data_IF_558734220617
#
_entry.id   IF_558734220617
#
_cell.length_a   1.000
_cell.length_b   1.000
_cell.length_c   1.000
_cell.angle_alpha   90.00
_cell.angle_beta   90.00
_cell.angle_gamma   90.00
#
_symmetry.space_group_name_H-M   'P 1'
#
loop_
_entity.id
_entity.type
_entity.pdbx_description
1 polymer ?
#
# COMPACT_ATOMS: atom_id res chain seq x y z
N UNK A 1 3.97 60.11 -5.14
CA UNK A 1 2.79 59.99 -4.10
C UNK A 1 2.65 58.17 -4.91
N UNK A 2 1.31 57.62 -6.23
CA UNK A 2 1.51 56.44 -6.49
C UNK A 2 2.73 55.31 -5.86
N UNK A 3 3.72 55.43 -6.00
CA UNK A 3 5.12 54.41 -5.38
C UNK A 3 4.60 53.95 -4.50
N UNK A 4 4.55 54.80 -3.21
CA UNK A 4 4.78 54.27 -2.39
C UNK A 4 3.60 54.19 -1.69
N UNK A 5 2.30 54.09 -2.59
CA UNK A 5 1.36 53.20 -2.06
C UNK A 5 1.24 51.51 -2.85
N UNK A 6 2.00 51.83 -3.76
CA UNK A 6 1.93 50.33 -4.48
C UNK A 6 2.94 49.29 -3.33
N UNK A 7 4.14 50.40 -2.95
CA UNK A 7 5.19 49.26 -1.79
C UNK A 7 4.05 48.79 -0.79
N UNK A 8 3.19 50.07 -0.07
CA UNK A 8 2.64 49.74 1.41
C UNK A 8 1.74 48.96 0.88
N UNK A 9 1.55 48.48 0.09
CA UNK A 9 0.17 47.50 -0.36
C UNK A 9 0.72 46.09 -0.78
N UNK A 10 2.24 45.98 -1.66
CA UNK A 10 2.76 44.87 -1.65
C UNK A 10 2.90 44.50 -0.28
N UNK A 11 3.45 45.55 0.82
CA UNK A 11 4.08 45.15 1.90
C UNK A 11 3.05 44.36 3.31
N UNK A 12 2.09 45.02 3.03
CA UNK A 12 0.77 45.01 3.41
C UNK A 12 0.19 43.27 3.09
N UNK A 13 0.17 43.16 1.81
CA UNK A 13 -0.42 42.24 1.25
C UNK A 13 0.65 40.81 1.45
N UNK A 14 1.76 40.95 1.62
CA UNK A 14 2.81 39.97 1.62
C UNK A 14 2.60 39.89 3.35
N UNK A 15 2.81 40.80 4.41
CA UNK A 15 2.19 40.62 5.47
C UNK A 15 1.09 40.04 5.89
N UNK A 16 -0.38 40.21 4.95
CA UNK A 16 -1.47 39.83 5.22
C UNK A 16 -1.69 38.31 4.72
N UNK A 17 -0.77 37.84 3.65
CA UNK A 17 -0.63 36.77 3.05
C UNK A 17 0.57 35.71 4.26
N UNK A 18 1.43 36.27 4.83
CA UNK A 18 1.97 35.66 5.50
C UNK A 18 1.74 35.10 6.75
N UNK A 19 0.07 36.21 7.73
CA UNK A 19 0.08 35.65 8.78
C UNK A 19 -1.55 35.19 8.47
N UNK A 20 -2.20 35.00 7.46
CA UNK A 20 -3.23 34.47 7.33
C UNK A 20 -3.10 33.15 6.59
N UNK A 21 -2.53 33.08 5.30
CA UNK A 21 -2.74 31.68 4.89
C UNK A 21 -1.49 30.48 5.62
N UNK A 22 -1.85 29.71 6.87
CA UNK A 22 -1.17 29.06 7.17
C UNK A 22 -0.36 27.88 6.64
N UNK A 23 -1.32 27.67 5.60
CA UNK A 23 -0.98 26.54 4.27
C UNK A 23 0.92 27.23 3.67
N UNK A 24 1.42 28.58 3.58
CA UNK A 24 2.40 29.04 2.88
C UNK A 24 3.33 28.85 3.69
N UNK A 25 2.92 29.41 4.95
CA UNK A 25 4.29 29.11 6.21
C UNK A 25 4.07 27.69 6.69
N UNK A 26 3.45 26.54 6.51
CA UNK A 26 3.36 25.37 6.15
C UNK A 26 4.59 24.69 5.43
N UNK A 27 4.01 25.41 3.96
CA UNK A 27 4.98 25.05 2.76
C UNK A 27 6.42 26.04 2.82
N UNK A 28 6.77 27.00 3.31
CA UNK A 28 8.11 27.37 3.93
C UNK A 28 9.09 26.75 5.13
N UNK A 29 8.15 26.47 5.55
CA UNK A 29 8.77 26.09 6.92
C UNK A 29 8.96 24.12 6.81
N UNK A 30 8.32 24.00 5.98
CA UNK A 30 8.45 22.65 5.44
C UNK A 30 9.38 22.36 3.88
N UNK A 31 9.75 23.64 3.69
CA UNK A 31 11.10 23.82 2.57
C UNK A 31 12.07 24.11 3.36
N UNK A 32 12.51 24.96 4.42
CA UNK A 32 13.15 25.21 5.21
C UNK A 32 13.53 24.40 5.87
N UNK A 33 12.86 23.51 6.95
CA UNK A 33 12.92 21.99 7.31
C UNK A 33 13.63 20.89 6.46
N UNK A 34 13.19 21.34 5.35
CA UNK A 34 13.61 19.46 4.21
C UNK A 34 14.72 19.85 3.86
N UNK A 35 15.81 20.86 3.58
CA UNK A 35 16.74 21.42 4.00
C UNK A 35 17.94 21.48 4.95
N UNK A 36 17.08 20.97 6.00
CA UNK A 36 17.70 21.51 7.58
C UNK A 36 18.60 22.47 7.64
N UNK A 37 18.24 23.74 6.84
CA UNK A 37 19.24 25.22 7.07
C UNK A 37 20.24 25.26 5.97
N UNK A 38 20.30 24.28 4.85
CA UNK A 38 21.30 24.19 3.73
C UNK A 38 20.82 25.43 2.74
N UNK A 39 20.73 26.61 3.11
CA UNK A 39 20.56 27.54 1.59
C UNK A 39 21.59 26.95 0.27
N UNK A 40 21.76 28.22 -0.36
CA UNK A 40 22.41 27.72 -1.95
C UNK A 40 23.96 28.11 -1.63
N UNK A 41 23.55 29.44 -0.58
CA UNK A 41 24.96 30.43 0.25
C UNK A 41 25.64 29.31 0.92
N UNK A 42 24.63 28.46 1.59
CA UNK A 42 25.34 27.73 2.83
C UNK A 42 26.05 26.10 2.14
N UNK A 43 25.53 26.09 1.19
CA UNK A 43 26.12 24.39 0.09
C UNK A 43 27.32 25.31 -0.29
N UNK A 44 27.41 26.28 -1.02
CA UNK A 44 28.61 26.94 -1.57
C UNK A 44 29.66 27.21 -0.31
N UNK A 45 29.44 28.00 0.56
CA UNK A 45 30.11 28.21 1.74
C UNK A 45 30.68 27.12 2.47
N UNK A 46 29.99 25.50 2.60
CA UNK A 46 30.43 24.36 3.38
C UNK A 46 29.48 23.44 1.99
N UNK A 47 30.63 23.17 1.11
CA UNK A 47 30.59 22.25 0.00
C UNK A 47 30.57 20.54 0.43
N UNK A 48 31.65 20.54 1.58
CA UNK A 48 31.77 19.11 2.12
C UNK A 48 31.05 18.97 2.99
N UNK A 49 30.44 19.74 4.37
CA UNK A 49 29.48 19.55 5.02
C UNK A 49 28.15 19.17 4.50
N UNK A 50 27.84 19.75 3.25
CA UNK A 50 26.69 19.61 2.39
C UNK A 50 26.94 18.56 1.91
N UNK A 51 27.46 17.64 1.55
CA UNK A 51 27.46 16.21 1.01
C UNK A 51 28.08 15.21 2.28
N UNK A 52 28.57 15.75 2.84
CA UNK A 52 28.19 14.84 4.74
C UNK A 52 26.97 14.59 4.75
N UNK A 53 26.08 15.82 4.93
CA UNK A 53 24.59 16.01 5.26
C UNK A 53 23.74 14.80 4.73
N UNK A 54 23.85 15.22 3.11
CA UNK A 54 23.31 14.89 1.85
C UNK A 54 23.47 12.98 2.00
N UNK A 55 24.86 12.40 2.65
CA UNK A 55 25.30 11.24 2.61
C UNK A 55 24.15 10.12 4.08
N UNK A 56 24.32 11.96 5.19
CA UNK A 56 23.53 10.69 6.30
C UNK A 56 21.83 10.57 5.71
N UNK A 57 21.63 11.83 5.54
CA UNK A 57 20.61 11.46 4.93
C UNK A 57 19.96 10.10 4.05
N UNK A 58 20.96 9.80 3.36
CA UNK A 58 21.02 9.06 1.97
C UNK A 58 20.79 7.19 3.12
N UNK A 59 22.01 7.70 3.97
CA UNK A 59 22.07 6.15 4.94
C UNK A 59 20.84 6.37 5.89
N UNK A 60 20.22 7.12 6.42
CA UNK A 60 18.83 7.03 7.20
C UNK A 60 17.63 6.48 5.99
N UNK A 61 17.45 7.19 4.87
CA UNK A 61 16.75 6.42 4.01
C UNK A 61 16.72 5.13 3.49
N UNK A 62 18.20 4.67 3.20
CA UNK A 62 18.55 3.15 3.57
C UNK A 62 17.72 2.80 4.57
N UNK A 63 18.13 2.98 5.52
CA UNK A 63 17.66 1.83 6.56
C UNK A 63 15.87 1.99 6.92
N UNK A 64 15.36 3.00 6.37
CA UNK A 64 13.86 3.32 6.37
C UNK A 64 12.81 2.37 5.51
N UNK A 65 13.67 2.43 3.72
CA UNK A 65 13.48 1.10 3.09
C UNK A 65 14.03 -0.09 3.55
N UNK A 66 14.60 -0.28 4.44
CA UNK A 66 15.06 -1.78 4.76
C UNK A 66 13.93 -2.29 5.58
N UNK A 67 13.95 -1.02 6.71
CA UNK A 67 12.80 -1.35 7.57
C UNK A 67 11.13 -1.77 7.11
N UNK A 68 10.71 -1.25 5.91
CA UNK A 68 9.56 -0.88 5.44
C UNK A 68 9.56 -2.88 4.18
N UNK A 69 11.13 -2.70 3.69
CA UNK A 69 11.12 -4.41 3.24
C UNK A 69 11.03 -5.17 3.63
N UNK A 70 11.25 -5.11 5.01
CA UNK A 70 11.28 -6.15 6.11
C UNK A 70 9.60 -6.40 6.39
N UNK A 71 8.65 -5.10 6.97
CA UNK A 71 7.53 -5.15 7.20
C UNK A 71 6.60 -5.75 5.62
N UNK A 72 7.03 -5.93 4.48
CA UNK A 72 6.66 -5.86 3.53
C UNK A 72 6.48 -7.72 3.75
N UNK A 73 7.78 -7.87 3.74
CA UNK A 73 7.82 -9.46 3.71
C UNK A 73 6.87 -10.33 4.78
N UNK A 74 6.73 -9.56 6.05
CA UNK A 74 6.22 -10.30 6.90
C UNK A 74 4.25 -10.25 6.66
N UNK A 75 3.89 -8.97 6.15
CA UNK A 75 2.86 -9.35 5.42
C UNK A 75 2.58 -10.30 4.23
N UNK A 76 3.64 -10.46 3.34
CA UNK A 76 3.36 -11.38 2.29
C UNK A 76 3.07 -12.73 3.30
N UNK A 77 3.89 -12.85 4.37
CA UNK A 77 3.86 -14.41 4.86
C UNK A 77 2.34 -14.62 5.46
N UNK A 78 2.07 -12.91 5.91
CA UNK A 78 0.70 -13.24 7.00
C UNK A 78 -0.59 -13.36 5.79
N UNK A 79 -0.46 -12.73 4.75
CA UNK A 79 -1.28 -12.81 3.61
C UNK A 79 -1.23 -14.23 2.81
N UNK A 80 -0.21 -14.45 2.69
CA UNK A 80 0.04 -16.54 2.07
C UNK A 80 -1.21 -16.95 3.02
N UNK A 81 -0.86 -16.69 4.20
CA UNK A 81 -1.48 -17.66 5.03
C UNK A 81 -2.95 -17.48 5.02
N UNK A 82 -3.56 -16.61 4.96
CA UNK A 82 -5.00 -16.62 4.84
C UNK A 82 -5.54 -16.67 3.40
N UNK A 83 -4.56 -16.07 2.62
CA UNK A 83 -4.91 -16.89 1.38
C UNK A 83 -5.29 -18.26 1.09
N UNK A 84 -4.71 -19.07 2.18
CA UNK A 84 -4.67 -20.38 2.36
C UNK A 84 -6.04 -20.96 3.39
N UNK A 85 -6.33 -20.40 3.96
CA UNK A 85 -7.37 -20.51 4.85
C UNK A 85 -8.52 -20.51 4.29
N UNK A 86 -8.48 -19.70 3.43
CA UNK A 86 -9.51 -19.45 2.31
C UNK A 86 -10.05 -20.53 0.80
N UNK A 87 -8.55 -20.95 0.90
CA UNK A 87 -8.34 -21.92 -0.49
C UNK A 87 -9.41 -23.48 0.21
N UNK A 88 -8.70 -23.77 1.96
CA UNK A 88 -9.30 -24.46 2.59
C UNK A 88 -11.01 -24.21 2.87
N UNK A 89 -11.49 -23.34 2.96
CA UNK A 89 -12.83 -22.54 3.64
C UNK A 89 -13.85 -23.21 2.11
N UNK A 90 -13.27 -23.03 1.04
CA UNK A 90 -13.75 -22.91 -0.09
C UNK A 90 -13.56 -24.17 -0.20
N UNK A 91 -12.74 -24.98 -0.49
CA UNK A 91 -12.51 -26.64 -0.31
C UNK A 91 -13.35 -27.56 0.10
N UNK A 92 -13.35 -27.38 1.51
CA UNK A 92 -14.27 -27.64 2.28
C UNK A 92 -15.89 -27.45 2.19
N UNK A 93 -16.23 -25.88 1.95
CA UNK A 93 -17.93 -25.78 1.46
C UNK A 93 -18.28 -26.67 0.26
N UNK A 94 -17.56 -26.69 -0.64
CA UNK A 94 -17.56 -27.32 -2.00
C UNK A 94 -18.28 -28.83 -1.84
N UNK A 95 -16.77 -29.52 -1.03
CA UNK A 95 -16.79 -31.07 -0.83
C UNK A 95 -17.68 -31.16 0.16
N UNK A 96 -18.30 -30.38 1.04
CA UNK A 96 -19.72 -30.54 2.13
C UNK A 96 -20.85 -30.49 1.23
N UNK A 97 -20.66 -29.22 0.14
CA UNK A 97 -22.09 -29.15 -0.68
C UNK A 97 -22.34 -30.03 -1.85
N UNK A 98 -21.36 -30.83 -2.22
CA UNK A 98 -21.40 -31.88 -3.05
C UNK A 98 -21.81 -33.09 -2.62
N UNK A 99 -21.26 -33.92 -1.67
CA UNK A 99 -21.33 -34.63 -0.36
C UNK A 99 -23.65 -34.68 0.09
N UNK A 100 -23.58 -33.06 0.38
CA UNK A 100 -24.89 -33.08 0.45
C UNK A 100 -25.92 -33.08 -0.73
N UNK A 101 -25.60 -32.65 -1.93
CA UNK A 101 -26.43 -32.75 -3.28
C UNK A 101 -26.40 -34.63 -3.61
N UNK A 102 -25.35 -35.34 -2.94
CA UNK A 102 -25.71 -36.63 -3.60
C UNK A 102 -26.73 -37.28 -2.57
N UNK A 103 -26.35 -37.34 -1.16
CA UNK A 103 -27.67 -37.53 -0.61
C UNK A 103 -28.95 -36.81 -0.53
N UNK A 104 -29.27 -35.97 -1.40
CA UNK A 104 -30.71 -35.09 -1.52
C UNK A 104 -31.27 -35.60 -2.89
N UNK A 105 -30.44 -35.83 -3.79
CA UNK A 105 -30.82 -36.87 -4.89
C UNK A 105 -31.32 -38.25 -4.24
N UNK A 106 -30.22 -39.19 -3.82
CA UNK A 106 -30.86 -40.05 -2.88
C UNK A 106 -32.06 -40.13 -2.28
N UNK A 107 -32.65 -39.37 -1.44
CA UNK A 107 -33.42 -39.01 -0.55
C UNK A 107 -34.97 -38.42 -1.80
N UNK A 108 -35.06 -37.74 -2.60
CA UNK A 108 -35.93 -37.43 -3.74
C UNK A 108 -36.58 -38.85 -4.43
N UNK A 109 -35.77 -39.41 -4.81
CA UNK A 109 -34.99 -40.47 -6.01
C UNK A 109 -36.43 -41.58 -4.80
N UNK A 110 -35.97 -41.62 -3.69
CA UNK A 110 -36.29 -43.17 -2.88
C UNK A 110 -37.30 -42.39 -1.74
N UNK A 111 -37.66 -41.22 -1.49
CA UNK A 111 -38.87 -40.54 -0.62
C UNK A 111 -38.25 -40.97 0.43
N UNK A 112 -37.07 -41.08 1.11
CA UNK A 112 -36.45 -41.31 2.31
C UNK A 112 -35.83 -40.42 3.07
N UNK A 113 -36.44 -39.48 3.81
CA UNK A 113 -36.34 -38.33 4.42
C UNK A 113 -36.24 -38.62 5.76
N UNK A 114 -35.40 -38.44 6.42
CA UNK A 114 -33.99 -36.67 6.85
C UNK A 114 -32.86 -37.91 6.15
N UNK A 115 -31.93 -36.64 5.14
CA UNK A 115 -30.67 -37.31 4.74
C UNK A 115 -29.61 -37.07 6.60
N UNK A 116 -28.45 -37.56 6.27
CA UNK A 116 -28.38 -37.15 7.95
C UNK A 116 -25.96 -37.12 6.63
N UNK A 117 -25.48 -35.76 7.46
CA UNK A 117 -24.63 -35.09 6.94
C UNK A 117 -23.93 -34.55 8.29
N UNK A 118 -22.45 -35.30 8.17
CA UNK A 118 -21.70 -35.31 9.39
C UNK A 118 -22.52 -35.37 11.08
N UNK A 119 -23.09 -36.35 10.97
CA UNK A 119 -23.97 -37.06 12.25
C UNK A 119 -24.98 -36.33 12.49
N UNK A 120 -25.86 -35.35 11.60
CA UNK A 120 -26.98 -34.29 11.97
C UNK A 120 -27.77 -34.50 10.68
N UNK A 121 -28.90 -34.84 11.50
CA UNK A 121 -30.30 -35.13 10.32
C UNK A 121 -30.83 -33.74 9.91
N UNK A 122 -30.80 -33.83 8.21
CA UNK A 122 -31.33 -32.81 7.46
C UNK A 122 -33.09 -32.96 6.99
N UNK A 123 -33.59 -32.21 7.08
CA UNK A 123 -35.29 -32.57 6.38
C UNK A 123 -34.66 -31.73 4.79
N UNK A 124 -35.57 -31.60 3.95
CA UNK A 124 -35.68 -31.71 2.79
C UNK A 124 -35.51 -29.79 2.98
N UNK A 125 -35.94 -29.08 3.28
CA UNK A 125 -35.74 -27.44 3.52
C UNK A 125 -34.85 -27.24 4.16
N UNK A 126 -34.42 -27.94 4.99
CA UNK A 126 -33.01 -27.96 5.63
C UNK A 126 -31.83 -28.27 5.16
N UNK A 127 -32.30 -29.26 4.28
CA UNK A 127 -30.63 -29.43 3.20
C UNK A 127 -30.53 -28.26 2.39
N UNK A 128 -31.36 -27.93 1.63
CA UNK A 128 -31.41 -26.75 0.60
C UNK A 128 -30.68 -25.78 1.41
N UNK A 129 -31.54 -25.32 2.61
CA UNK A 129 -30.84 -24.02 3.09
C UNK A 129 -29.10 -24.34 3.40
N UNK A 130 -28.99 -25.26 4.08
CA UNK A 130 -27.04 -25.42 4.33
C UNK A 130 -26.33 -25.64 2.87
N UNK A 131 -26.91 -25.94 1.69
CA UNK A 131 -26.51 -26.09 0.99
C UNK A 131 -26.26 -24.37 -0.06
N UNK A 132 -27.04 -23.47 -0.26
CA UNK A 132 -27.46 -22.37 0.31
C UNK A 132 -26.35 -21.90 0.89
N UNK A 133 -25.97 -22.10 1.83
CA UNK A 133 -25.06 -21.07 2.93
C UNK A 133 -23.70 -21.89 2.52
N UNK A 134 -23.95 -22.94 2.35
CA UNK A 134 -22.10 -23.31 2.02
C UNK A 134 -21.72 -22.96 0.21
N UNK A 135 -22.92 -22.61 -0.57
CA UNK A 135 -22.25 -22.08 -1.82
C UNK A 135 -22.41 -20.69 -1.47
N UNK A 136 -22.81 -20.06 -0.85
CA UNK A 136 -22.32 -18.65 -0.55
C UNK A 136 -21.53 -18.23 0.32
N UNK A 137 -20.84 -19.10 1.24
CA UNK A 137 -19.21 -19.22 1.88
C UNK A 137 -18.29 -19.41 0.59
N UNK A 138 -18.18 -20.61 0.16
CA UNK A 138 -17.36 -21.06 -0.71
C UNK A 138 -17.19 -19.49 -2.09
N UNK A 139 -18.60 -18.88 -2.30
CA UNK A 139 -19.05 -17.69 -3.45
C UNK A 139 -17.49 -16.66 -2.44
N UNK A 140 -17.88 -16.37 -1.03
CA UNK A 140 -16.99 -15.29 -0.35
C UNK A 140 -15.87 -15.65 -0.07
N UNK A 141 -15.54 -16.98 0.18
CA UNK A 141 -14.03 -17.19 -0.07
C UNK A 141 -13.76 -16.95 -1.23
N UNK A 142 -13.95 -17.74 -2.41
CA UNK A 142 -13.24 -17.34 -4.04
C UNK A 142 -13.01 -15.83 -3.78
N UNK A 143 -14.12 -14.82 -3.66
CA UNK A 143 -13.61 -13.66 -3.36
C UNK A 143 -12.61 -13.24 -3.02
N UNK A 144 -12.54 -13.76 -1.52
CA UNK A 144 -11.60 -12.95 -0.57
C UNK A 144 -9.93 -13.44 -1.59
N UNK A 145 -10.25 -14.40 -1.63
CA UNK A 145 -9.07 -15.15 -2.52
C UNK A 145 -8.38 -14.53 -3.24
N UNK A 146 -9.36 -13.73 -4.17
CA UNK A 146 -9.00 -12.93 -5.35
C UNK A 146 -8.10 -11.26 -4.95
N UNK A 147 -9.23 -10.73 -3.70
CA UNK A 147 -8.66 -9.90 -3.23
C UNK A 147 -7.10 -10.29 -2.78
N UNK A 148 -6.79 -11.45 -1.72
CA UNK A 148 -5.23 -11.57 -1.25
C UNK A 148 -4.17 -11.81 -2.46
N UNK A 149 -5.16 -12.39 -3.69
CA UNK A 149 -3.78 -12.73 -4.78
C UNK A 149 -3.05 -10.87 -5.35
N UNK A 150 -4.34 -9.94 -5.08
CA UNK A 150 -4.23 -8.66 -5.97
C UNK A 150 -3.05 -8.02 -4.72
N UNK A 151 -3.43 -8.20 -3.26
CA UNK A 151 -2.61 -8.09 -2.54
C UNK A 151 -0.83 -8.45 -2.00
N UNK A 152 -0.98 -9.41 -2.89
CA UNK A 152 0.15 -10.28 -2.94
C UNK A 152 0.98 -9.65 -3.90
N UNK A 153 0.62 -9.61 -5.39
CA UNK A 153 1.31 -9.12 -6.46
C UNK A 153 1.28 -7.87 -6.03
N UNK A 154 0.81 -6.64 -5.35
CA UNK A 154 1.17 -5.14 -5.18
C UNK A 154 2.45 -5.24 -4.22
N UNK A 155 2.32 -5.80 -2.66
CA UNK A 155 3.62 -6.46 -1.89
C UNK A 155 4.68 -6.47 -2.78
N UNK A 156 4.56 -7.89 -4.52
CA UNK A 156 5.92 -8.33 -4.79
C UNK A 156 6.04 -6.92 -5.50
N UNK A 157 5.72 -6.34 -6.08
CA UNK A 157 5.65 -4.77 -6.80
C UNK A 157 6.38 -3.61 -5.98
N UNK A 158 5.93 -3.43 -5.02
CA UNK A 158 6.92 -2.78 -4.20
C UNK A 158 7.64 -2.97 -3.40
N UNK A 159 8.15 -3.76 -2.98
CA UNK A 159 9.55 -5.05 -2.60
C UNK A 159 10.66 -4.79 -3.51
N UNK A 160 10.08 -5.59 -4.89
CA UNK A 160 11.33 -4.63 -5.86
C UNK A 160 11.52 -3.19 -6.33
N UNK A 161 10.54 -2.57 -6.44
CA UNK A 161 10.56 -1.33 -6.44
C UNK A 161 11.72 -0.75 -5.24
N UNK A 162 11.26 -0.81 -3.89
CA UNK A 162 12.25 -0.92 -2.94
C UNK A 162 13.53 -1.34 -3.12
N UNK A 163 14.20 -2.37 -3.25
CA UNK A 163 14.92 -3.39 -3.77
C UNK A 163 15.83 -2.60 -5.03
N UNK A 164 15.29 -1.65 -5.48
CA UNK A 164 15.93 -0.48 -6.90
C UNK A 164 16.26 0.79 -5.94
N UNK A 165 15.52 1.38 -4.97
CA UNK A 165 15.62 2.45 -4.35
C UNK A 165 16.85 2.40 -3.59
N UNK A 166 17.45 0.89 -2.62
CA UNK A 166 18.00 0.60 -1.69
C UNK A 166 19.35 0.94 -2.51
N UNK A 167 19.44 -0.30 -3.28
CA UNK A 167 20.85 -0.06 -4.36
C UNK A 167 21.10 1.38 -4.56
N UNK A 168 20.17 1.93 -5.57
CA UNK A 168 20.31 3.57 -6.21
C UNK A 168 20.93 3.92 -4.85
N UNK A 169 20.20 4.05 -4.04
CA UNK A 169 20.54 4.65 -2.71
C UNK A 169 22.19 4.81 -2.08
N UNK A 170 22.32 3.28 -2.03
CA UNK A 170 23.95 2.79 -1.57
C UNK A 170 24.85 3.01 -2.79
N UNK A 171 24.32 3.12 -4.38
CA UNK A 171 24.96 3.39 -5.15
C UNK A 171 25.65 5.02 -5.25
N UNK A 172 24.42 6.19 -4.78
CA UNK A 172 24.70 7.32 -4.52
C UNK A 172 25.45 7.80 -3.45
N UNK A 173 25.57 7.28 -2.12
CA UNK A 173 26.23 7.36 -0.93
C UNK A 173 27.73 7.37 -1.59
N UNK A 174 28.03 6.21 -2.27
CA UNK A 174 29.31 6.05 -2.47
C UNK A 174 30.42 7.01 -3.58
N UNK A 175 29.32 6.84 -4.00
CA UNK A 175 29.51 8.39 -5.39
C UNK A 175 29.61 9.99 -4.61
N UNK A 176 28.99 10.06 -3.64
CA UNK A 176 28.63 11.14 -2.66
C UNK A 176 30.51 11.05 -2.16
N UNK A 177 30.86 9.75 -1.71
CA UNK A 177 32.03 9.78 -0.76
C UNK A 177 33.40 10.07 -2.03
N UNK A 178 33.27 9.71 -3.23
CA UNK A 178 34.13 10.08 -4.39
C UNK A 178 34.49 11.36 -4.31
N UNK A 179 33.06 11.94 -4.16
CA UNK A 179 32.88 13.77 -4.74
C UNK A 179 33.49 14.52 -3.79
N UNK A 180 32.89 13.70 -2.29
CA UNK A 180 33.78 14.69 -1.22
C UNK A 180 35.24 14.63 -1.37
N UNK A 181 36.06 13.56 -1.80
CA UNK A 181 37.10 13.29 -1.55
C UNK A 181 37.63 14.29 -2.91
N UNK A 182 36.87 14.60 -4.05
CA UNK A 182 37.52 15.65 -5.44
C UNK A 182 37.42 16.81 -4.76
N UNK A 183 36.17 17.34 -3.99
CA UNK A 183 35.66 18.48 -3.51
C UNK A 183 36.76 18.96 -2.25
N UNK A 184 37.26 18.25 -1.81
CA UNK A 184 38.68 18.56 -0.52
C UNK A 184 39.75 18.90 -1.30
N UNK A 185 39.91 18.00 -2.39
CA UNK A 185 41.25 18.38 -3.45
C UNK A 185 40.91 19.79 -4.38
N UNK A 186 39.90 19.92 -4.75
CA UNK A 186 39.09 21.16 -5.92
C UNK A 186 38.73 22.31 -5.67
N UNK A 187 38.51 22.94 -3.73
CA UNK A 187 37.99 23.64 -3.64
C UNK A 187 37.49 24.97 -4.19
N UNK A 188 38.21 25.37 -5.58
CA UNK A 188 38.36 26.64 -6.40
C UNK A 188 37.61 26.48 -7.29
N UNK A 189 36.90 25.41 -8.10
CA UNK A 189 36.09 24.73 -9.55
C UNK A 189 34.75 25.20 -9.67
N UNK A 190 34.41 25.57 -10.49
CA UNK A 190 33.22 25.57 -11.23
C UNK A 190 32.68 24.26 -11.61
N UNK A 191 33.29 22.52 -11.14
CA UNK A 191 32.65 21.46 -11.06
C UNK A 191 32.21 21.07 -9.71
N UNK A 192 32.47 21.81 -8.68
CA UNK A 192 31.72 21.76 -7.61
C UNK A 192 30.72 22.38 -7.26
N UNK A 193 30.19 23.02 -8.26
CA UNK A 193 28.51 23.74 -7.94
C UNK A 193 27.69 22.75 -8.85
N UNK A 194 28.57 22.35 -10.13
CA UNK A 194 27.58 21.34 -10.57
C UNK A 194 27.55 19.81 -9.78
N UNK A 195 28.50 20.16 -8.88
CA UNK A 195 28.18 18.68 -8.10
C UNK A 195 27.54 18.59 -7.55
N UNK A 196 27.44 19.98 -6.53
CA UNK A 196 26.27 20.07 -5.62
C UNK A 196 24.71 20.46 -5.99
N UNK A 197 24.65 20.67 -7.61
CA UNK A 197 23.00 20.63 -7.78
C UNK A 197 22.79 19.28 -8.31
N UNK A 198 23.72 18.62 -8.39
CA UNK A 198 23.38 16.28 -8.28
C UNK A 198 23.30 15.90 -7.21
N UNK A 199 23.63 16.48 -6.38
CA UNK A 199 23.66 16.11 -4.81
C UNK A 199 22.37 16.59 -4.54
N UNK A 200 21.76 17.53 -4.71
CA UNK A 200 20.85 18.05 -4.55
C UNK A 200 19.34 17.16 -5.26
N UNK A 201 19.96 16.99 -6.45
CA UNK A 201 18.87 16.61 -7.42
C UNK A 201 18.73 14.81 -6.60
N UNK A 202 19.29 14.03 -6.08
CA UNK A 202 19.83 13.18 -5.42
C UNK A 202 19.12 13.04 -4.31
N UNK A 203 19.18 14.25 -3.51
CA UNK A 203 18.32 14.16 -2.35
C UNK A 203 17.01 14.10 -2.59
N UNK A 204 16.48 15.63 -3.45
CA UNK A 204 14.88 15.86 -3.71
C UNK A 204 13.95 14.75 -4.34
N UNK A 205 15.12 14.20 -5.23
CA UNK A 205 14.33 12.65 -5.58
C UNK A 205 13.91 11.75 -4.35
N UNK A 206 14.90 11.64 -3.45
CA UNK A 206 14.18 10.67 -2.15
C UNK A 206 13.17 11.29 -1.54
N UNK A 207 13.34 12.78 -1.45
CA UNK A 207 12.59 12.85 -0.29
C UNK A 207 10.93 13.26 -0.52
N UNK A 208 10.82 13.46 -2.00
CA UNK A 208 9.65 13.12 -2.56
C UNK A 208 8.89 12.17 -2.12
N UNK A 209 9.81 10.88 -2.53
CA UNK A 209 9.18 9.27 -2.44
C UNK A 209 9.13 9.27 -0.98
N UNK A 210 9.45 9.61 0.40
CA UNK A 210 9.57 9.12 1.43
C UNK A 210 8.00 10.03 2.09
N UNK A 211 7.59 11.10 1.27
CA UNK A 211 6.54 11.65 1.48
C UNK A 211 5.07 11.07 1.17
N UNK A 212 5.16 10.19 0.71
CA UNK A 212 3.98 9.06 -0.38
C UNK A 212 3.89 8.45 0.84
N UNK A 213 2.71 8.27 1.87
CA UNK A 213 2.47 7.47 2.73
C UNK A 213 2.85 5.81 2.22
N UNK A 214 3.37 5.25 2.54
CA UNK A 214 3.56 3.77 2.40
C UNK A 214 2.22 3.34 2.54
N UNK A 215 0.85 2.92 1.46
CA UNK A 215 0.00 2.71 1.47
C UNK A 215 -0.11 1.73 2.81
N UNK A 216 -0.43 1.07 3.80
CA UNK A 216 -0.72 0.47 4.57
C UNK A 216 -1.68 -0.68 4.41
N UNK A 217 -0.92 -1.82 4.95
CA UNK A 217 -1.46 -3.24 4.79
C UNK A 217 -3.34 -2.89 5.41
N UNK A 218 -3.54 -2.07 6.29
CA UNK A 218 -4.58 -1.44 6.99
C UNK A 218 -5.24 -0.66 5.95
N UNK A 219 -4.71 0.47 4.78
CA UNK A 219 -5.26 1.19 3.95
C UNK A 219 -5.81 0.26 2.70
N UNK A 220 -4.82 -1.03 2.26
CA UNK A 220 -4.82 -1.82 1.30
C UNK A 220 -6.63 -2.62 1.95
N UNK A 221 -6.19 -3.27 2.76
CA UNK A 221 -7.23 -4.10 3.44
C UNK A 221 -8.36 -3.67 3.38
N UNK A 222 -8.53 -2.10 3.64
CA UNK A 222 -9.75 -0.94 4.23
C UNK A 222 -10.46 -1.09 2.59
N UNK A 223 -10.03 -0.26 1.82
CA UNK A 223 -10.31 -0.33 0.63
C UNK A 223 -10.64 -1.38 -0.27
N UNK A 224 -10.03 -2.92 -0.23
CA UNK A 224 -10.67 -3.81 -0.38
C UNK A 224 -11.86 -4.06 0.25
N UNK A 225 -12.26 -3.86 1.23
CA UNK A 225 -13.05 -4.27 2.03
C UNK A 225 -14.42 -3.32 2.32
N UNK A 226 -14.34 -2.55 1.53
CA UNK A 226 -15.13 -1.62 1.24
C UNK A 226 -15.77 -1.87 -0.10
N UNK A 227 -15.18 -2.37 -1.28
CA UNK A 227 -15.53 -2.78 -2.55
C UNK A 227 -16.29 -3.85 -2.04
N UNK A 228 -15.81 -5.23 -1.25
CA UNK A 228 -16.50 -6.46 -0.90
C UNK A 228 -17.78 -5.70 -0.01
N UNK A 229 -17.78 -5.16 0.41
CA UNK A 229 -19.01 -4.98 1.53
C UNK A 229 -20.16 -3.94 0.25
N UNK A 230 -19.92 -3.34 -0.63
CA UNK A 230 -20.65 -2.79 -1.23
C UNK A 230 -21.63 -3.77 -2.27
N UNK A 231 -20.60 -4.64 -2.82
CA UNK A 231 -21.31 -6.27 -3.50
C UNK A 231 -21.95 -6.82 -2.64
N UNK A 232 -21.73 -7.32 -1.52
CA UNK A 232 -22.71 -7.84 -0.83
C UNK A 232 -24.13 -7.71 -0.53
N UNK A 233 -23.87 -5.77 -0.13
CA UNK A 233 -25.06 -5.29 -0.07
C UNK A 233 -25.92 -5.31 -1.46
N UNK A 234 -25.65 -5.77 -2.95
CA UNK A 234 -26.18 -5.76 -3.60
C UNK A 234 -26.61 -7.18 -4.16
N UNK A 235 -25.81 -8.07 -3.56
CA UNK A 235 -26.56 -9.78 -3.72
C UNK A 235 -27.45 -10.34 -2.74
N UNK A 236 -28.03 -9.52 -1.81
CA UNK A 236 -28.54 -10.15 -0.73
C UNK A 236 -30.31 -10.35 -0.89
N UNK A 237 -30.80 -10.21 -2.13
CA UNK A 237 -32.82 -10.54 -2.12
C UNK A 237 -33.24 -11.26 -2.42
N UNK A 238 -32.63 -11.55 -3.95
CA UNK A 238 -34.08 -12.46 -4.07
C UNK A 238 -33.11 -13.59 -5.45
N UNK A 239 -31.85 -13.91 -4.66
CA UNK A 239 -31.24 -15.04 -5.96
C UNK A 239 -30.58 -16.36 -4.95
N UNK A 240 -31.35 -16.52 -3.98
CA UNK A 240 -30.57 -17.72 -3.41
C UNK A 240 -31.34 -18.51 -3.40
N UNK A 241 -32.64 -18.94 -3.53
CA UNK A 241 -33.40 -20.46 -3.60
C UNK A 241 -32.65 -20.56 -4.83
N UNK A 242 -33.12 -20.17 -5.98
CA UNK A 242 -32.79 -20.94 -7.27
C UNK A 242 -31.48 -21.33 -7.24
N UNK A 243 -30.63 -20.83 -6.89
CA UNK A 243 -29.07 -21.47 -7.04
C UNK A 243 -28.95 -22.76 -6.48
N UNK A 244 -29.53 -22.95 -5.01
CA UNK A 244 -29.30 -24.10 -4.49
C UNK A 244 -29.90 -25.32 -5.32
N UNK A 245 -31.61 -25.13 -5.72
CA UNK A 245 -31.75 -26.04 -6.35
C UNK A 245 -31.40 -26.14 -7.50
N UNK A 246 -30.74 -24.79 -8.73
CA UNK A 246 -30.28 -25.57 -9.70
C UNK A 246 -28.91 -26.41 -9.33
N UNK A 247 -28.35 -26.31 -8.16
CA UNK A 247 -27.12 -26.86 -7.96
C UNK A 247 -27.04 -28.08 -7.45
N UNK A 248 -28.47 -28.24 -7.01
CA UNK A 248 -28.89 -29.81 -6.32
C UNK A 248 -29.40 -30.81 -7.45
N UNK A 249 -30.24 -29.98 -8.36
CA UNK A 249 -30.47 -30.97 -9.95
C UNK A 249 -29.77 -30.77 -10.59
N UNK A 250 -28.67 -30.22 -11.20
CA UNK A 250 -27.53 -30.37 -11.92
C UNK A 250 -26.55 -32.05 -12.21
#
# INVERSE_FOLDING_TARGET
MKNIIIFVVVVAGAYFAWNNLPGLRDQVTKAANKYGGWTEEARKSDPVGFIEHATEQLEKDIKEFEAAKTALVSNKKSSEAKLEEYRDEQATSMGLANSIKEQYKIAEETGNWPITVAGKSYDRTAAITLVNNLLATSKNAAARMTDYEQVLAAIDLKSAELTGRISESKFNVEKLAAQKELVKIDSLSAEADMLLAKVNDLVEGNSKLAEEPALTYEDLVKDLTKQAKAEEKAAASDAANSAALDFLNS
#
